data_IF_056646273526
#
_entry.id   IF_056646273526
#
_cell.length_a   1.000
_cell.length_b   1.000
_cell.length_c   1.000
_cell.angle_alpha   90.00
_cell.angle_beta   90.00
_cell.angle_gamma   90.00
#
_symmetry.space_group_name_H-M   'P 1'
#
loop_
_entity.id
_entity.type
_entity.pdbx_description
1 polymer ?
#
# COMPACT_ATOMS: atom_id res chain seq x y z
N UNK A 1 10.73 -9.49 -17.42
CA UNK A 1 10.38 -9.96 -16.16
C UNK A 1 10.67 -8.79 -15.37
N UNK A 2 12.37 -8.30 -15.12
CA UNK A 2 13.06 -7.56 -14.32
C UNK A 2 11.92 -6.12 -14.31
N UNK A 3 11.70 -5.39 -15.19
CA UNK A 3 10.81 -4.62 -15.70
C UNK A 3 9.31 -4.78 -14.61
N UNK A 4 8.68 -5.59 -14.92
CA UNK A 4 7.63 -6.30 -13.69
C UNK A 4 8.39 -5.53 -12.43
N UNK A 5 9.06 -6.86 -11.80
CA UNK A 5 9.87 -6.50 -10.96
C UNK A 5 10.00 -5.37 -10.45
N UNK A 6 10.54 -4.58 -11.02
CA UNK A 6 11.29 -2.80 -10.70
C UNK A 6 9.32 -2.06 -10.77
N UNK A 7 8.84 -2.12 -11.43
CA UNK A 7 7.23 -1.57 -11.66
C UNK A 7 6.50 -1.83 -10.21
N UNK A 8 6.72 -3.09 -10.06
CA UNK A 8 5.80 -3.94 -8.68
C UNK A 8 6.38 -3.13 -7.40
N UNK A 9 7.81 -2.93 -7.32
CA UNK A 9 8.59 -2.66 -5.76
C UNK A 9 8.26 -1.41 -6.18
N UNK A 10 8.47 -0.33 -7.21
CA UNK A 10 8.00 0.65 -7.01
C UNK A 10 6.60 1.08 -6.58
N UNK A 11 5.58 0.45 -6.94
CA UNK A 11 4.34 0.50 -6.52
C UNK A 11 3.76 0.16 -5.25
N UNK A 12 4.31 -0.89 -4.69
CA UNK A 12 4.03 -1.36 -3.38
C UNK A 12 5.06 0.29 -2.50
N UNK A 13 6.06 0.57 -3.07
CA UNK A 13 6.68 1.77 -2.33
C UNK A 13 5.67 3.21 -1.69
N UNK A 14 4.98 3.41 -3.08
CA UNK A 14 3.93 4.19 -3.69
C UNK A 14 2.91 4.16 -2.38
N UNK A 15 2.15 2.52 -2.57
CA UNK A 15 1.32 2.45 -1.59
C UNK A 15 1.40 2.80 0.05
N UNK A 16 2.85 2.15 0.15
CA UNK A 16 2.90 2.13 1.71
C UNK A 16 3.31 3.81 2.27
N UNK A 17 3.89 4.70 1.14
CA UNK A 17 3.81 6.26 1.38
C UNK A 17 1.90 6.76 1.45
N UNK A 18 1.35 6.12 0.81
CA UNK A 18 -0.10 6.40 0.85
C UNK A 18 -0.64 5.92 2.74
N UNK A 19 -0.62 4.66 2.38
CA UNK A 19 -0.52 4.14 3.82
C UNK A 19 -0.39 4.38 5.34
N UNK A 20 0.99 5.39 5.21
CA UNK A 20 1.57 6.16 6.20
C UNK A 20 0.75 7.58 6.13
N UNK A 21 0.58 8.49 4.84
CA UNK A 21 0.09 8.99 5.11
C UNK A 21 -1.89 8.97 6.03
N UNK A 22 -1.97 8.12 5.49
CA UNK A 22 -3.45 8.34 6.34
C UNK A 22 -3.08 7.80 7.81
N UNK A 23 -2.54 6.58 8.35
CA UNK A 23 -2.42 6.60 9.50
C UNK A 23 -1.49 7.63 10.21
N UNK A 24 -0.86 8.87 9.78
CA UNK A 24 -0.58 9.60 10.15
C UNK A 24 -1.63 10.77 10.62
N UNK A 25 -2.59 11.01 9.46
CA UNK A 25 -3.89 11.60 9.82
C UNK A 25 -4.71 11.45 10.98
N UNK A 26 -4.92 9.99 11.10
CA UNK A 26 -5.39 9.34 12.40
C UNK A 26 -4.91 9.39 13.60
N UNK A 27 -3.27 9.46 13.58
CA UNK A 27 -2.58 9.69 14.56
C UNK A 27 -2.29 11.03 15.28
N UNK A 28 -2.51 12.30 13.84
CA UNK A 28 -2.67 13.26 14.82
C UNK A 28 -4.44 13.88 14.95
N UNK A 29 -5.23 12.91 14.72
CA UNK A 29 -6.88 13.61 15.05
C UNK A 29 -7.22 14.52 13.82
N UNK A 30 -6.97 14.78 12.98
CA UNK A 30 -7.33 15.33 11.96
C UNK A 30 -8.64 14.82 10.76
N UNK A 31 -8.70 13.48 11.69
CA UNK A 31 -9.72 13.21 10.91
C UNK A 31 -11.02 13.64 11.12
N UNK A 32 -12.19 13.72 10.32
CA UNK A 32 -13.45 14.38 10.94
C UNK A 32 -13.98 13.28 11.08
N UNK A 33 -14.67 13.28 12.38
CA UNK A 33 -15.84 12.03 12.51
C UNK A 33 -16.17 11.57 11.13
N UNK A 34 -16.85 12.43 10.42
CA UNK A 34 -17.48 12.10 9.28
C UNK A 34 -16.59 11.25 8.53
N UNK A 35 -15.44 11.76 8.32
CA UNK A 35 -14.53 10.69 7.35
C UNK A 35 -13.85 9.42 7.94
N UNK A 36 -13.90 9.18 8.96
CA UNK A 36 -13.38 8.05 9.72
C UNK A 36 -13.62 6.65 8.69
N UNK A 37 -14.71 6.70 8.79
CA UNK A 37 -15.06 5.74 8.17
C UNK A 37 -14.51 5.47 6.83
N UNK A 38 -14.61 6.54 5.70
CA UNK A 38 -13.96 6.07 4.23
C UNK A 38 -12.75 6.41 4.53
N UNK A 39 -11.96 6.83 5.23
CA UNK A 39 -10.45 6.66 5.41
C UNK A 39 -10.24 5.26 6.01
N UNK A 40 -10.50 4.89 6.99
CA UNK A 40 -10.64 3.77 7.07
C UNK A 40 -10.62 2.36 6.16
N UNK A 41 -11.44 2.94 5.30
CA UNK A 41 -11.58 1.57 3.77
C UNK A 41 -10.47 2.32 3.28
N UNK A 42 -10.41 3.62 3.02
CA UNK A 42 -9.15 3.59 1.94
C UNK A 42 -7.84 2.82 2.38
N UNK A 43 -7.43 3.02 3.94
CA UNK A 43 -6.79 2.45 4.13
C UNK A 43 -6.82 0.93 4.32
N UNK A 44 -7.59 0.31 4.42
CA UNK A 44 -8.00 -1.32 4.30
C UNK A 44 -7.52 -1.13 2.69
N UNK A 45 -7.85 -0.94 1.78
CA UNK A 45 -8.19 -1.03 0.58
C UNK A 45 -6.23 -1.27 -0.34
N UNK A 46 -5.97 0.15 0.08
CA UNK A 46 -4.67 0.35 0.17
C UNK A 46 -3.32 -0.70 1.19
N UNK A 47 -3.88 -1.62 1.89
CA UNK A 47 -3.33 -2.61 2.63
C UNK A 47 -3.79 -3.77 1.62
N UNK A 48 -4.91 -4.33 1.47
CA UNK A 48 -4.75 -5.38 0.49
C UNK A 48 -4.29 -4.95 -0.87
N UNK A 49 -4.39 -3.84 -1.45
CA UNK A 49 -3.34 -3.51 -2.54
C UNK A 49 -1.86 -4.23 -2.46
N UNK A 50 -1.45 -3.33 -1.08
CA UNK A 50 0.05 -3.79 -1.13
C UNK A 50 0.19 -5.59 -0.75
N UNK A 51 -0.70 -5.96 -0.01
CA UNK A 51 -0.57 -7.85 -0.24
C UNK A 51 -0.96 -8.29 -1.08
N UNK A 52 -1.66 -7.86 -1.98
CA UNK A 52 -1.50 -8.58 -3.22
C UNK A 52 -0.31 -8.36 -4.83
N UNK A 53 0.46 -7.20 -4.22
CA UNK A 53 1.49 -6.71 -5.17
C UNK A 53 2.54 -7.38 -4.15
N UNK A 54 2.66 -7.64 -3.22
CA UNK A 54 3.77 -8.17 -2.64
C UNK A 54 3.99 -9.71 -2.79
N UNK A 55 2.66 -10.46 -2.52
CA UNK A 55 2.74 -12.03 -2.92
C UNK A 55 3.33 -12.18 -4.68
N UNK A 56 2.99 -11.04 -5.31
CA UNK A 56 3.34 -10.96 -6.75
C UNK A 56 4.97 -10.46 -6.71
N UNK A 57 5.61 -9.78 -6.07
CA UNK A 57 6.78 -9.38 -6.11
C UNK A 57 7.73 -10.48 -5.38
N UNK A 58 7.08 -11.37 -4.46
CA UNK A 58 8.00 -12.81 -4.07
C UNK A 58 8.19 -13.63 -5.66
N UNK A 59 6.56 -13.97 -6.21
CA UNK A 59 6.80 -14.50 -6.76
C UNK A 59 7.78 -14.20 -8.13
N UNK A 60 8.03 -13.24 -8.69
CA UNK A 60 9.34 -12.38 -9.70
C UNK A 60 10.21 -12.13 -8.85
N UNK A 61 10.41 -12.41 -7.51
CA UNK A 61 11.75 -12.47 -6.37
C UNK A 61 12.64 -14.04 -7.10
N UNK A 62 11.94 -14.98 -6.64
CA UNK A 62 12.47 -16.28 -6.93
C UNK A 62 12.56 -16.55 -8.43
N UNK A 63 11.92 -15.91 -8.97
CA UNK A 63 12.40 -16.21 -10.51
C UNK A 63 13.56 -15.57 -11.12
N UNK A 64 14.22 -14.68 -10.42
CA UNK A 64 15.05 -13.77 -10.73
C UNK A 64 16.15 -14.17 -10.59
N UNK A 65 16.13 -15.04 -9.44
CA UNK A 65 17.16 -15.58 -8.90
C UNK A 65 18.10 -16.72 -9.88
#
# INVERSE_FOLDING_TARGET
EQKEYQKIEKEIKDLEIQKAAIEQLFSDGKVADEDIEQKAKELEAIIQKIETKEERWFELSAKIE
#
